data_IF_653365750151
#
_entry.id   IF_653365750151
#
_cell.length_a   1.000
_cell.length_b   1.000
_cell.length_c   1.000
_cell.angle_alpha   90.00
_cell.angle_beta   90.00
_cell.angle_gamma   90.00
#
_symmetry.space_group_name_H-M   'P 1'
#
loop_
_entity.id
_entity.type
_entity.pdbx_description
1 polymer ?
#
# COMPACT_ATOMS: atom_id res chain seq x y z
N UNK A 1 -14.56 6.17 -2.35
CA UNK A 1 -14.43 4.31 -2.20
C UNK A 1 -13.35 3.58 -1.33
N UNK A 2 -13.73 2.86 -0.81
CA UNK A 2 -13.34 2.59 0.41
C UNK A 2 -12.69 1.10 0.69
N UNK A 3 -11.08 1.08 1.08
CA UNK A 3 -10.19 -0.06 0.90
C UNK A 3 -9.39 -0.68 2.36
N UNK A 4 -10.41 -1.72 2.91
CA UNK A 4 -9.81 -2.32 4.32
C UNK A 4 -8.68 -3.76 4.03
N UNK A 5 -7.66 -3.45 4.19
CA UNK A 5 -6.64 -4.48 4.10
C UNK A 5 -6.60 -5.67 5.79
N UNK A 6 -7.19 -6.39 5.32
CA UNK A 6 -5.88 -7.22 6.65
C UNK A 6 -5.66 -8.53 6.67
N UNK A 7 -3.99 -8.27 6.90
CA UNK A 7 -3.31 -8.75 6.90
C UNK A 7 -3.00 -9.62 8.29
N UNK A 8 -3.34 -11.32 7.69
CA UNK A 8 -3.50 -12.38 8.66
C UNK A 8 -2.37 -13.02 9.05
N UNK A 9 -1.88 -13.76 9.32
CA UNK A 9 -0.66 -14.69 9.69
C UNK A 9 -0.65 -15.61 8.63
N UNK A 10 -1.83 -16.53 8.66
CA UNK A 10 -2.02 -17.31 7.29
C UNK A 10 -2.37 -16.68 5.69
N UNK A 11 -3.61 -15.73 5.60
CA UNK A 11 -4.18 -15.54 4.66
C UNK A 11 -4.31 -13.80 5.12
N UNK A 12 -3.64 -13.17 3.65
CA UNK A 12 -3.78 -11.86 3.71
C UNK A 12 -4.78 -11.69 2.39
N UNK A 13 -6.38 -10.68 3.72
CA UNK A 13 -7.37 -10.15 2.52
C UNK A 13 -7.98 -8.98 2.56
N UNK A 14 -8.32 -8.55 1.39
CA UNK A 14 -8.21 -7.38 1.04
C UNK A 14 -9.68 -6.90 0.72
N UNK A 15 -10.50 -6.29 1.37
CA UNK A 15 -11.91 -5.86 1.28
C UNK A 15 -11.60 -4.21 0.37
N UNK A 16 -12.44 -4.59 -0.71
CA UNK A 16 -12.36 -3.37 -1.45
C UNK A 16 -14.27 -3.00 -1.90
N UNK A 17 -14.73 -2.19 -1.08
CA UNK A 17 -16.25 -2.07 -1.20
C UNK A 17 -16.75 -3.59 -0.36
N UNK A 18 -17.80 -3.97 -1.69
CA UNK A 18 -18.27 -5.08 -1.32
C UNK A 18 -17.97 -6.46 -2.20
N UNK A 19 -16.36 -6.23 -2.61
CA UNK A 19 -15.67 -7.38 -3.36
C UNK A 19 -14.38 -7.66 -2.44
N UNK A 20 -14.17 -8.96 -2.22
CA UNK A 20 -13.48 -9.51 -1.33
C UNK A 20 -12.04 -10.33 -2.27
N UNK A 21 -11.15 -9.99 -2.30
CA UNK A 21 -9.65 -10.01 -2.94
C UNK A 21 -8.69 -11.14 -2.02
N UNK A 22 -8.47 -12.18 -2.83
CA UNK A 22 -7.37 -12.84 -2.15
C UNK A 22 -6.02 -12.76 -2.19
N UNK A 23 -4.84 -12.38 -1.52
CA UNK A 23 -4.12 -12.61 -1.56
C UNK A 23 -2.79 -13.68 -1.44
N UNK A 24 -1.90 -14.13 -2.62
CA UNK A 24 -1.35 -14.78 -3.01
C UNK A 24 0.86 -14.73 -2.63
N UNK A 25 0.99 -14.99 -1.55
CA UNK A 25 2.08 -15.05 -1.31
C UNK A 25 3.28 -15.70 -2.32
N UNK A 26 4.01 -15.00 -3.11
CA UNK A 26 4.81 -15.06 -4.41
C UNK A 26 6.25 -15.85 -3.51
N UNK A 27 7.17 -15.85 -4.57
CA UNK A 27 8.83 -15.87 -4.04
C UNK A 27 9.03 -14.42 -3.66
N UNK A 28 10.36 -14.57 -3.14
CA UNK A 28 11.12 -13.11 -2.40
C UNK A 28 10.27 -11.83 -1.86
N UNK A 29 9.21 -12.04 -1.14
CA UNK A 29 8.19 -11.23 -0.34
C UNK A 29 7.77 -10.82 -1.29
N UNK A 30 7.17 -11.17 -2.77
CA UNK A 30 6.26 -10.53 -3.60
C UNK A 30 4.53 -11.11 -2.91
N UNK A 31 3.67 -10.32 -3.21
CA UNK A 31 2.24 -10.68 -2.83
C UNK A 31 2.08 -10.07 -4.55
N UNK A 32 1.13 -11.15 -4.23
CA UNK A 32 0.12 -11.38 -5.86
C UNK A 32 -1.35 -11.21 -5.43
N UNK A 33 -2.01 -9.66 -5.85
CA UNK A 33 -3.47 -10.09 -5.62
C UNK A 33 -4.05 -11.05 -6.85
N UNK A 34 -5.02 -12.24 -6.21
CA UNK A 34 -5.85 -12.79 -7.11
C UNK A 34 -7.21 -12.03 -7.55
N UNK A 35 -6.85 -11.45 -9.11
CA UNK A 35 -8.15 -11.12 -9.61
C UNK A 35 -8.99 -12.05 -10.78
N UNK A 36 -10.06 -12.78 -10.49
CA UNK A 36 -10.78 -13.35 -10.70
C UNK A 36 -10.66 -13.01 -13.04
N UNK A 37 -10.62 -11.58 -13.22
CA UNK A 37 -10.42 -10.97 -14.12
C UNK A 37 -9.29 -10.34 -14.90
N UNK A 38 -8.44 -11.09 -13.99
CA UNK A 38 -6.78 -11.00 -14.73
C UNK A 38 -6.57 -9.58 -14.19
N UNK A 39 -6.81 -8.53 -13.86
CA UNK A 39 -6.50 -6.99 -13.63
C UNK A 39 -5.66 -7.27 -12.18
N UNK A 40 -5.01 -8.14 -11.36
CA UNK A 40 -4.34 -8.53 -10.88
C UNK A 40 -2.71 -8.03 -10.72
N UNK A 41 -1.95 -7.14 -10.05
CA UNK A 41 -1.38 -6.55 -9.82
C UNK A 41 -0.05 -7.69 -9.11
N UNK A 42 1.26 -7.39 -9.20
CA UNK A 42 1.71 -7.56 -7.53
C UNK A 42 2.55 -6.61 -7.00
N UNK A 43 2.84 -6.87 -5.67
CA UNK A 43 3.55 -5.68 -5.38
C UNK A 43 4.38 -6.63 -3.81
N UNK A 44 5.87 -5.66 -3.49
CA UNK A 44 6.51 -5.92 -2.52
C UNK A 44 7.39 -4.85 -1.61
N UNK A 45 6.95 -5.06 -0.59
CA UNK A 45 7.53 -4.11 0.40
C UNK A 45 8.91 -4.68 0.91
N UNK A 46 10.23 -3.89 0.55
CA UNK A 46 11.59 -4.04 1.07
C UNK A 46 12.28 -3.40 1.93
N UNK A 47 11.97 -4.02 3.41
CA UNK A 47 11.86 -3.39 4.67
C UNK A 47 13.39 -3.03 5.01
N UNK A 48 14.25 -3.88 4.58
CA UNK A 48 16.10 -3.05 4.55
C UNK A 48 16.17 -1.54 3.77
N UNK A 49 15.15 -1.02 2.74
CA UNK A 49 15.12 0.13 2.08
C UNK A 49 14.24 0.88 2.26
N UNK A 50 13.07 0.69 2.88
CA UNK A 50 11.70 0.85 3.23
C UNK A 50 11.38 0.91 2.06
N UNK A 51 10.59 0.44 1.12
CA UNK A 51 10.62 0.74 -0.44
C UNK A 51 9.27 -0.45 -0.74
N UNK A 52 8.41 0.45 -1.28
CA UNK A 52 6.96 -0.36 -2.10
C UNK A 52 8.12 0.32 -3.51
N UNK A 53 7.80 -1.32 -4.24
CA UNK A 53 7.63 -1.85 -5.55
C UNK A 53 6.01 -2.14 -5.63
N UNK A 54 5.14 -1.92 -6.81
CA UNK A 54 4.18 -2.51 -7.18
C UNK A 54 4.24 -2.27 -8.84
N UNK A 55 3.63 -3.42 -9.10
CA UNK A 55 3.72 -3.78 -10.33
C UNK A 55 2.16 -4.31 -11.00
N UNK A 56 1.54 -4.03 -11.77
CA UNK A 56 0.05 -3.56 -12.45
C UNK A 56 -0.12 -3.56 -14.18
N UNK A 57 -1.04 -4.30 -14.27
CA UNK A 57 -1.48 -3.90 -15.79
C UNK A 57 -1.47 -2.77 -16.27
N UNK A 58 -1.14 -1.72 -15.69
CA UNK A 58 -1.31 -0.42 -16.20
C UNK A 58 -0.04 0.58 -15.02
N UNK A 59 0.83 -0.53 -15.26
CA UNK A 59 2.34 0.27 -15.06
C UNK A 59 3.15 -0.24 -13.73
N UNK A 60 4.05 0.30 -13.37
CA UNK A 60 5.11 -0.01 -12.25
C UNK A 60 5.21 1.13 -11.48
N UNK A 61 4.98 1.01 -10.35
CA UNK A 61 5.39 2.26 -9.37
C UNK A 61 6.23 1.98 -8.65
N UNK A 62 7.25 3.02 -7.62
CA UNK A 62 8.21 2.55 -6.49
C UNK A 62 7.91 3.99 -5.80
N UNK A 63 7.58 3.49 -4.78
CA UNK A 63 7.77 4.49 -3.21
C UNK A 63 8.90 4.06 -2.49
N UNK A 64 10.15 4.73 -2.18
CA UNK A 64 10.95 4.87 -1.24
C UNK A 64 10.83 5.94 -0.09
N UNK A 65 10.59 5.05 0.71
CA UNK A 65 10.47 6.51 2.07
C UNK A 65 11.31 6.81 2.30
N UNK A 66 11.49 8.08 2.74
CA UNK A 66 12.35 8.66 3.55
C UNK A 66 11.58 9.23 5.20
N UNK A 67 12.40 9.75 5.80
CA UNK A 67 12.10 9.96 6.84
C UNK A 67 11.21 11.50 7.34
N UNK A 68 11.56 12.54 5.68
CA UNK A 68 11.26 13.62 6.01
C UNK A 68 10.97 13.85 3.55
N UNK A 69 9.72 13.94 3.41
CA UNK A 69 10.09 14.87 2.13
C UNK A 69 9.71 13.94 1.17
N UNK A 70 8.94 12.57 1.23
CA UNK A 70 8.93 11.09 0.37
C UNK A 70 8.28 11.87 -0.75
N UNK A 71 8.51 11.68 -1.80
CA UNK A 71 8.15 11.81 -3.46
C UNK A 71 8.17 10.65 -4.08
N UNK A 72 7.18 11.05 -4.84
CA UNK A 72 7.11 9.48 -6.28
C UNK A 72 6.50 9.60 -7.33
N UNK A 73 6.91 8.93 -8.54
CA UNK A 73 6.40 9.34 -9.61
C UNK A 73 5.65 8.37 -10.31
N UNK A 74 4.31 8.60 -10.81
CA UNK A 74 3.27 7.93 -10.98
C UNK A 74 2.82 8.70 -12.36
N UNK A 75 2.36 7.60 -13.31
CA UNK A 75 1.62 8.20 -14.50
C UNK A 75 2.20 9.11 -14.95
N UNK A 76 3.85 9.53 -15.09
CA UNK A 76 4.14 10.84 -15.30
C UNK A 76 3.59 12.11 -14.14
N UNK A 77 3.27 12.21 -12.94
CA UNK A 77 2.91 12.99 -12.21
C UNK A 77 3.31 12.68 -11.23
N UNK A 78 3.89 14.01 -10.05
CA UNK A 78 5.06 13.69 -8.86
C UNK A 78 3.85 14.05 -7.75
N UNK A 79 3.78 12.74 -6.70
CA UNK A 79 3.11 13.14 -5.75
C UNK A 79 3.93 12.65 -4.60
N UNK A 80 3.55 13.64 -3.65
CA UNK A 80 4.03 13.69 -1.87
C UNK A 80 3.40 12.88 -1.00
N UNK A 81 4.39 12.10 0.15
CA UNK A 81 3.73 11.06 0.54
C UNK A 81 4.15 11.88 2.09
N UNK A 82 3.23 12.26 2.86
CA UNK A 82 3.54 12.47 4.40
C UNK A 82 4.29 11.61 5.03
N UNK A 83 5.25 11.71 6.01
CA UNK A 83 5.45 10.75 7.28
C UNK A 83 4.59 10.42 8.05
N UNK A 84 4.53 8.79 8.42
CA UNK A 84 3.74 8.04 8.87
C UNK A 84 3.19 8.89 10.52
N UNK A 85 2.25 9.45 10.51
CA UNK A 85 1.99 10.67 11.87
C UNK A 85 0.47 9.72 12.41
N UNK A 86 0.37 9.42 13.68
CA UNK A 86 -0.64 9.04 14.15
C UNK A 86 -1.45 7.61 13.15
N UNK A 87 -0.22 6.75 13.08
CA UNK A 87 -0.93 5.67 12.45
C UNK A 87 -2.01 6.32 10.90
N UNK A 88 -1.09 7.39 10.43
CA UNK A 88 -1.90 8.03 9.19
C UNK A 88 -0.74 8.26 7.93
N UNK A 89 -1.44 8.08 7.20
CA UNK A 89 -0.13 8.74 5.57
C UNK A 89 -1.36 8.99 4.67
N UNK A 90 -0.88 10.35 4.16
CA UNK A 90 -1.12 10.96 2.93
C UNK A 90 -0.64 11.45 2.02
N UNK A 91 -1.35 10.59 0.93
CA UNK A 91 -0.89 11.50 -0.21
C UNK A 91 -1.17 12.43 -1.40
N UNK A 92 -0.34 13.64 -1.51
CA UNK A 92 -0.75 14.47 -1.85
C UNK A 92 -0.43 14.68 -3.64
N UNK A 93 -0.87 15.35 -4.49
CA UNK A 93 -1.11 15.65 -5.59
C UNK A 93 -1.22 17.41 -5.55
N UNK A 94 0.15 17.94 -5.34
CA UNK A 94 0.88 19.70 -4.89
C UNK A 94 0.14 19.16 -3.45
N UNK A 95 -0.72 19.94 -3.29
CA UNK A 95 -1.67 20.88 -1.87
C UNK A 95 -3.19 19.84 -2.05
N UNK A 96 -3.53 19.17 -2.96
CA UNK A 96 -4.86 18.53 -2.66
C UNK A 96 -4.35 16.76 -2.16
N UNK A 97 -4.96 16.55 -1.20
CA UNK A 97 -5.14 15.16 -0.40
C UNK A 97 -5.54 14.12 -1.94
N UNK A 98 -4.80 13.12 -2.49
CA UNK A 98 -5.27 11.86 -3.03
C UNK A 98 -5.19 10.62 -2.89
N UNK A 99 -4.94 10.43 -1.62
CA UNK A 99 -5.08 8.95 -0.54
C UNK A 99 -4.56 9.82 0.12
N UNK A 100 -5.66 8.85 1.01
CA UNK A 100 -5.73 9.24 2.88
C UNK A 100 -5.74 7.25 3.38
N UNK A 101 -4.82 7.37 3.91
CA UNK A 101 -4.58 5.75 4.57
C UNK A 101 -4.64 5.49 6.28
N UNK A 102 -5.40 5.08 6.59
CA UNK A 102 -5.44 4.92 8.03
C UNK A 102 -4.51 3.53 8.42
N UNK A 103 -3.67 3.09 8.74
CA UNK A 103 -2.64 2.27 9.30
C UNK A 103 -3.34 1.45 10.75
N UNK A 104 -3.80 0.57 10.59
CA UNK A 104 -4.37 -0.20 12.13
C UNK A 104 -3.06 -1.76 11.99
N UNK A 105 -3.06 -2.17 13.65
CA UNK A 105 -2.18 -3.13 13.93
C UNK A 105 -2.32 -3.95 12.80
N UNK A 106 -3.60 -4.64 12.39
CA UNK A 106 -3.57 -6.03 11.37
C UNK A 106 -3.95 -5.23 9.81
N UNK A 107 -3.69 -4.37 9.42
CA UNK A 107 -3.62 -3.95 7.90
C UNK A 107 -3.49 -2.53 7.72
N UNK A 108 -4.51 -2.00 6.32
CA UNK A 108 -4.62 -0.71 6.17
C UNK A 108 -6.36 -0.44 5.87
N UNK A 109 -6.26 1.22 6.04
CA UNK A 109 -7.82 1.10 5.68
C UNK A 109 -7.65 2.49 4.94
N UNK A 110 -7.84 2.31 3.80
CA UNK A 110 -8.09 3.54 3.01
C UNK A 110 -9.26 4.12 2.69
N UNK A 111 -8.96 5.46 3.55
CA UNK A 111 -10.60 6.26 3.97
C UNK A 111 -10.78 7.15 2.30
N UNK A 112 -9.97 7.58 1.62
CA UNK A 112 -10.04 8.55 0.58
C UNK A 112 -8.96 7.83 -0.96
N UNK A 113 -9.13 7.74 -1.77
CA UNK A 113 -8.58 7.23 -2.94
C UNK A 113 -8.99 7.99 -4.53
N UNK A 114 -7.95 9.17 -4.90
CA UNK A 114 -8.10 9.80 -5.60
C UNK A 114 -8.08 8.73 -7.05
N UNK A 115 -8.79 8.78 -8.27
CA UNK A 115 -8.72 8.22 -9.75
C UNK A 115 -7.48 7.88 -9.89
N UNK A 116 -6.71 8.48 -10.11
CA UNK A 116 -4.98 8.35 -10.21
C UNK A 116 -4.62 6.78 -9.85
N UNK A 117 -5.08 6.10 -8.58
CA UNK A 117 -4.53 5.49 -7.76
C UNK A 117 -5.87 3.93 -7.77
N UNK A 118 -7.20 4.30 -8.36
CA UNK A 118 -8.09 3.16 -8.21
C UNK A 118 -7.30 2.02 -9.24
N UNK A 119 -6.80 1.96 -10.03
CA UNK A 119 -6.65 1.14 -10.60
C UNK A 119 -5.46 -0.01 -9.89
N UNK A 120 -4.56 0.58 -8.79
CA UNK A 120 -2.94 -0.16 -8.15
C UNK A 120 -4.28 0.22 -6.76
N UNK A 121 -5.43 -0.08 -6.18
CA UNK A 121 -5.97 0.51 -5.26
C UNK A 121 -5.67 -1.12 -4.00
N UNK A 122 -5.97 -2.27 -4.83
CA UNK A 122 -5.24 -3.35 -3.85
C UNK A 122 -3.96 -3.39 -3.59
N UNK A 123 -3.45 -3.17 -4.63
CA UNK A 123 -1.32 -3.33 -4.33
C UNK A 123 -1.12 -2.35 -3.67
N UNK A 124 -1.88 -0.75 -3.43
CA UNK A 124 -1.17 0.52 -2.82
C UNK A 124 -1.35 -0.11 -1.00
N UNK A 125 -2.72 -0.41 -1.05
CA UNK A 125 -2.79 -1.05 0.21
C UNK A 125 -2.38 -2.18 0.66
N UNK A 126 -2.00 -2.87 -0.13
CA UNK A 126 -1.01 -4.15 0.98
C UNK A 126 0.36 -3.18 0.61
N UNK A 127 1.08 -2.96 0.23
CA UNK A 127 2.00 -2.45 0.54
C UNK A 127 2.63 -1.32 1.28
N UNK A 128 1.17 -0.48 1.67
CA UNK A 128 1.04 -0.14 2.66
C UNK A 128 1.05 -0.57 3.86
N UNK A 129 0.20 -1.57 4.10
CA UNK A 129 0.17 -2.70 5.14
C UNK A 129 1.29 -3.35 5.34
N UNK A 130 2.07 -4.35 4.36
CA UNK A 130 3.39 -4.63 4.55
C UNK A 130 4.06 -3.55 5.66
N UNK A 131 4.22 -2.40 4.71
CA UNK A 131 5.17 -1.16 5.66
C UNK A 131 4.42 -0.91 7.31
N UNK A 132 3.31 -0.96 7.48
CA UNK A 132 2.97 -1.23 8.64
C UNK A 132 3.38 -2.40 9.38
N UNK A 133 3.09 -3.60 8.93
CA UNK A 133 3.62 -4.61 9.82
C UNK A 133 5.03 -4.69 10.23
N UNK A 134 5.82 -4.12 9.28
CA UNK A 134 7.28 -4.21 9.45
C UNK A 134 7.73 -3.03 10.88
N UNK A 135 6.67 -1.87 10.83
CA UNK A 135 7.06 -0.97 11.48
C UNK A 135 6.94 -1.42 13.06
N UNK A 136 5.43 -1.62 12.93
CA UNK A 136 5.07 -2.05 14.28
C UNK A 136 6.01 -3.40 14.76
N UNK A 137 6.54 -4.92 14.37
CA UNK A 137 7.43 -5.45 14.48
C UNK A 137 8.20 -5.13 15.21
N UNK A 138 8.70 -4.31 13.97
CA UNK A 138 10.41 -3.29 14.87
C UNK A 138 10.61 -2.82 15.77
N UNK A 139 9.08 -1.85 16.02
CA UNK A 139 8.63 -1.52 17.10
C UNK A 139 8.89 -2.25 18.65
N UNK A 140 8.02 -3.35 18.51
CA UNK A 140 7.94 -4.56 19.68
C UNK A 140 8.94 -5.05 19.44
N UNK A 141 9.91 -5.05 18.94
CA UNK A 141 11.56 -5.48 19.42
C UNK A 141 12.33 -4.61 20.01
N UNK A 142 11.79 -3.13 20.25
CA UNK A 142 12.65 -2.84 21.04
C UNK A 142 12.54 -2.04 22.53
N UNK A 143 11.25 -3.25 22.66
CA UNK A 143 10.76 -2.76 24.42
C UNK A 143 11.05 -4.00 25.23
#
# INVERSE_FOLDING_TARGET
MTVDLRMGFVRDRIQVGPSEYVVRRGRQGWRHVVDPRGNGGRVRYDSWRDRIFIESPVGSLQIRFRWRNTTFLWRGRRYRITPMIWSRITIFDGDRPVVDARLTWSGVHLECLGPDFQPIERELAIGLGQRAVALTMAMASVG
#
